data_IF_420131580438
#
_entry.id   IF_420131580438
#
_cell.length_a   1.000
_cell.length_b   1.000
_cell.length_c   1.000
_cell.angle_alpha   90.00
_cell.angle_beta   90.00
_cell.angle_gamma   90.00
#
_symmetry.space_group_name_H-M   'P 1'
#
loop_
_entity.id
_entity.type
_entity.pdbx_description
1 polymer ?
#
# COMPACT_ATOMS: atom_id res chain seq x y z
N UNK A 1 10.98 -52.73 6.24
CA UNK A 1 10.32 -51.75 7.60
C UNK A 1 11.08 -50.55 7.37
N UNK A 2 12.75 -50.61 7.82
CA UNK A 2 13.55 -49.50 7.21
C UNK A 2 13.27 -48.72 6.12
N UNK A 3 13.05 -49.68 5.07
CA UNK A 3 13.40 -48.56 3.73
C UNK A 3 11.42 -47.95 3.14
N UNK A 4 10.46 -48.91 3.83
CA UNK A 4 9.39 -48.65 3.72
C UNK A 4 8.78 -46.99 5.05
N UNK A 5 9.62 -47.40 6.10
CA UNK A 5 9.72 -46.06 6.57
C UNK A 5 10.42 -44.46 6.04
N UNK A 6 11.24 -45.24 5.14
CA UNK A 6 12.08 -43.83 4.67
C UNK A 6 11.06 -43.42 3.44
N UNK A 7 10.72 -44.52 3.19
CA UNK A 7 10.41 -43.92 1.75
C UNK A 7 8.35 -43.59 1.87
N UNK A 8 7.80 -43.49 3.21
CA UNK A 8 6.97 -42.99 3.67
C UNK A 8 6.99 -41.41 4.43
N UNK A 9 8.21 -40.98 4.90
CA UNK A 9 8.52 -40.34 5.22
C UNK A 9 9.11 -39.18 3.89
N UNK A 10 9.67 -39.94 3.02
CA UNK A 10 10.21 -39.14 1.97
C UNK A 10 8.72 -38.80 0.61
N UNK A 11 7.57 -39.36 0.97
CA UNK A 11 6.66 -39.10 0.35
C UNK A 11 6.00 -38.07 1.48
N UNK A 12 5.52 -37.95 2.03
CA UNK A 12 4.89 -37.18 3.26
C UNK A 12 5.60 -35.73 2.65
N UNK A 13 7.20 -35.69 2.89
CA UNK A 13 7.92 -35.04 2.70
C UNK A 13 8.06 -34.17 1.25
N UNK A 14 7.53 -34.95 0.24
CA UNK A 14 7.36 -34.42 -0.94
C UNK A 14 6.13 -33.90 -0.85
N UNK A 15 4.62 -34.24 -0.43
CA UNK A 15 3.92 -33.86 -0.45
C UNK A 15 3.35 -32.87 0.09
N UNK A 16 4.20 -32.10 1.34
CA UNK A 16 4.42 -31.24 2.04
C UNK A 16 5.41 -29.95 0.96
N UNK A 17 6.09 -30.27 0.27
CA UNK A 17 7.05 -29.68 -0.26
C UNK A 17 5.82 -28.78 -1.69
N UNK A 18 5.33 -29.65 -2.44
CA UNK A 18 4.26 -29.43 -3.01
C UNK A 18 3.31 -28.51 -2.86
N UNK A 19 2.43 -28.90 -1.44
CA UNK A 19 1.68 -27.96 -1.12
C UNK A 19 2.19 -26.68 -0.34
N UNK A 20 3.00 -26.20 -0.10
CA UNK A 20 4.18 -25.29 -0.49
C UNK A 20 4.27 -24.12 -1.21
N UNK A 21 4.62 -24.97 -2.66
CA UNK A 21 4.94 -24.82 -4.14
C UNK A 21 3.50 -23.85 -4.50
N UNK A 22 2.27 -24.81 -4.27
CA UNK A 22 0.54 -24.04 -4.98
C UNK A 22 0.84 -23.00 -3.89
N UNK A 23 0.78 -23.11 -2.82
CA UNK A 23 0.73 -21.60 -2.11
C UNK A 23 1.23 -20.44 -2.86
N UNK A 24 -0.39 -19.13 -2.55
CA UNK A 24 -0.09 -17.99 -2.84
C UNK A 24 0.78 -17.25 -2.08
N UNK A 25 0.91 -17.50 -0.61
CA UNK A 25 2.02 -17.04 0.09
C UNK A 25 3.30 -17.03 -0.77
N UNK A 26 3.88 -16.11 -0.56
CA UNK A 26 5.62 -15.85 -0.93
C UNK A 26 6.57 -16.44 0.62
N UNK A 27 6.91 -17.77 0.64
CA UNK A 27 7.65 -18.63 1.69
C UNK A 27 8.79 -19.06 1.18
N UNK A 28 9.93 -18.11 1.79
CA UNK A 28 11.48 -18.41 1.55
C UNK A 28 12.07 -19.24 2.94
N UNK A 29 12.75 -19.89 3.21
CA UNK A 29 13.36 -20.60 4.04
C UNK A 29 14.69 -20.86 4.05
N UNK A 30 15.53 -20.29 4.98
CA UNK A 30 17.04 -20.74 5.01
C UNK A 30 17.18 -21.84 6.65
N UNK A 31 18.23 -21.94 6.31
CA UNK A 31 19.14 -23.14 7.20
C UNK A 31 19.67 -22.18 8.81
N UNK A 32 20.11 -22.82 9.64
CA UNK A 32 20.45 -22.33 11.12
C UNK A 32 21.75 -21.53 10.79
N UNK A 33 22.56 -21.40 9.77
CA UNK A 33 23.59 -21.09 9.21
C UNK A 33 23.67 -19.73 8.21
N UNK A 34 21.97 -19.63 8.13
CA UNK A 34 21.51 -18.27 6.94
C UNK A 34 21.62 -18.64 5.80
N UNK A 35 21.78 -19.99 5.28
CA UNK A 35 21.92 -20.84 3.78
C UNK A 35 20.15 -20.50 3.09
N UNK A 36 19.75 -19.98 2.32
CA UNK A 36 18.33 -20.32 1.31
C UNK A 36 18.34 -21.73 1.17
N UNK A 37 17.56 -22.26 1.71
CA UNK A 37 17.23 -23.54 1.69
C UNK A 37 16.25 -23.91 0.67
N UNK A 38 15.10 -23.00 0.70
CA UNK A 38 13.66 -23.50 0.13
C UNK A 38 13.32 -21.93 -0.31
N UNK A 39 12.28 -22.24 -1.19
CA UNK A 39 11.86 -21.18 -1.96
C UNK A 39 10.41 -21.54 -2.85
N UNK A 40 9.25 -21.25 -2.82
CA UNK A 40 7.62 -21.58 -3.08
C UNK A 40 8.17 -20.96 -4.63
N UNK A 41 7.00 -21.37 -5.17
CA UNK A 41 6.62 -20.81 -6.97
C UNK A 41 6.53 -19.15 -6.72
N UNK A 42 5.79 -19.14 -5.95
CA UNK A 42 5.43 -17.55 -5.01
C UNK A 42 6.22 -17.22 -4.87
N UNK A 43 7.54 -16.76 -3.75
CA UNK A 43 8.08 -16.07 -3.81
C UNK A 43 9.59 -15.64 -4.81
N UNK A 44 9.53 -17.03 -5.20
CA UNK A 44 10.99 -16.84 -6.85
C UNK A 44 10.20 -16.33 -8.03
N UNK A 45 8.80 -16.13 -8.13
CA UNK A 45 8.05 -15.26 -9.30
C UNK A 45 8.17 -13.96 -8.84
N UNK A 46 7.77 -13.26 -7.59
CA UNK A 46 8.22 -12.20 -7.15
C UNK A 46 9.85 -11.57 -6.78
N UNK A 47 10.66 -12.44 -6.96
CA UNK A 47 12.12 -11.90 -6.91
C UNK A 47 12.60 -11.45 -8.34
N UNK A 48 11.67 -12.51 -8.85
CA UNK A 48 12.16 -12.02 -10.68
C UNK A 48 11.65 -10.98 -11.02
N UNK A 49 10.02 -11.09 -10.45
CA UNK A 49 9.68 -9.29 -11.09
C UNK A 49 10.12 -8.22 -10.73
N UNK A 50 10.77 -8.01 -9.68
CA UNK A 50 11.69 -6.84 -8.69
C UNK A 50 12.70 -7.02 -8.64
N UNK A 51 13.33 -7.65 -9.51
CA UNK A 51 14.91 -7.84 -9.84
C UNK A 51 15.43 -6.79 -10.16
N UNK A 52 15.10 -6.31 -10.97
CA UNK A 52 15.63 -5.07 -12.13
C UNK A 52 15.64 -3.84 -10.53
N UNK A 53 14.41 -4.13 -9.76
CA UNK A 53 13.99 -2.87 -8.76
C UNK A 53 15.14 -3.06 -7.69
N UNK A 54 15.65 -4.11 -7.49
CA UNK A 54 16.60 -4.82 -6.38
C UNK A 54 17.79 -4.76 -6.61
N UNK A 55 18.26 -5.39 -7.78
CA UNK A 55 19.57 -4.70 -8.23
C UNK A 55 20.25 -3.39 -8.48
N UNK A 56 19.46 -2.28 -8.28
CA UNK A 56 19.87 -0.92 -7.94
C UNK A 56 20.25 -0.56 -6.34
N UNK A 57 19.94 -1.72 -5.39
CA UNK A 57 20.59 -1.39 -3.98
C UNK A 57 21.77 -2.71 -4.21
N UNK A 58 21.33 -3.47 -4.96
CA UNK A 58 21.90 -4.64 -4.71
C UNK A 58 22.14 -5.01 -5.75
N UNK A 59 23.39 -4.85 -6.58
CA UNK A 59 23.95 -5.29 -7.64
C UNK A 59 24.39 -6.70 -8.42
N UNK A 60 24.95 -7.24 -6.93
CA UNK A 60 24.90 -9.00 -7.26
C UNK A 60 23.45 -9.83 -7.28
N UNK A 61 22.43 -8.57 -6.94
CA UNK A 61 20.90 -9.90 -6.80
C UNK A 61 21.16 -10.74 -7.76
N UNK A 62 20.51 -11.37 -7.58
CA UNK A 62 19.94 -13.00 -9.00
C UNK A 62 19.20 -13.47 -8.29
N UNK A 63 17.85 -13.69 -8.93
CA UNK A 63 16.82 -14.14 -8.93
C UNK A 63 16.68 -15.28 -8.97
N UNK A 64 17.54 -16.10 -9.73
CA UNK A 64 17.95 -17.37 -9.99
C UNK A 64 18.84 -18.18 -9.02
N UNK A 65 19.61 -17.50 -8.31
CA UNK A 65 21.03 -18.43 -7.75
C UNK A 65 20.72 -17.80 -5.91
N UNK A 66 19.55 -17.49 -6.01
CA UNK A 66 19.14 -17.30 -4.31
C UNK A 66 18.85 -18.63 -3.34
N UNK A 67 18.91 -19.76 -4.03
CA UNK A 67 19.17 -21.00 -3.28
C UNK A 67 20.34 -21.40 -3.22
N UNK A 68 20.75 -21.60 -1.95
CA UNK A 68 21.65 -21.76 -1.49
C UNK A 68 22.65 -20.47 -1.07
N UNK A 69 22.17 -19.56 -1.87
CA UNK A 69 23.48 -18.24 -1.21
C UNK A 69 22.46 -18.27 0.41
N UNK A 70 23.86 -17.46 0.94
CA UNK A 70 23.66 -16.90 2.47
C UNK A 70 22.62 -15.40 2.66
N UNK A 71 22.10 -15.01 3.39
CA UNK A 71 20.97 -13.57 3.17
C UNK A 71 22.44 -12.58 3.73
N UNK A 72 23.19 -12.96 4.46
CA UNK A 72 23.99 -12.09 4.92
C UNK A 72 24.59 -11.40 3.93
N UNK A 73 24.95 -11.87 2.46
CA UNK A 73 24.91 -11.45 1.13
C UNK A 73 23.91 -9.89 1.00
N UNK A 74 23.13 -9.82 1.47
CA UNK A 74 21.98 -9.07 0.99
C UNK A 74 21.64 -7.94 2.28
N UNK A 75 22.47 -8.09 3.02
CA UNK A 75 22.11 -7.19 4.31
C UNK A 75 23.49 -6.44 4.65
N UNK A 76 23.10 -5.36 4.70
CA UNK A 76 24.42 -4.31 5.27
C UNK A 76 25.42 -4.65 6.67
N UNK A 77 24.17 -5.09 7.27
CA UNK A 77 24.83 -5.82 9.27
C UNK A 77 24.73 -6.92 8.63
N UNK A 78 24.82 -7.85 8.56
CA UNK A 78 24.87 -9.33 8.91
C UNK A 78 24.88 -9.73 9.93
N UNK A 79 25.78 -9.18 11.07
CA UNK A 79 26.10 -10.06 12.23
C UNK A 79 24.34 -9.25 13.17
N UNK A 80 24.08 -7.85 13.08
CA UNK A 80 23.08 -7.39 13.34
C UNK A 80 21.55 -8.90 12.87
N UNK A 81 21.46 -9.27 11.73
CA UNK A 81 20.28 -10.22 11.34
C UNK A 81 20.76 -11.22 11.85
N UNK A 82 21.82 -11.92 12.09
CA UNK A 82 22.00 -13.16 12.69
C UNK A 82 21.31 -13.21 13.67
N UNK A 83 22.42 -11.92 15.04
CA UNK A 83 21.94 -11.86 16.15
C UNK A 83 20.56 -11.81 16.35
N UNK A 84 19.85 -10.91 15.63
CA UNK A 84 17.81 -10.83 15.66
C UNK A 84 17.37 -12.81 15.21
N UNK A 85 17.83 -13.01 14.16
CA UNK A 85 17.42 -14.39 14.28
C UNK A 85 17.68 -15.44 14.72
N UNK A 86 18.81 -15.46 15.68
CA UNK A 86 19.42 -16.38 16.52
C UNK A 86 18.46 -16.24 17.85
N UNK A 87 18.20 -15.11 18.18
CA UNK A 87 17.11 -15.20 19.13
C UNK A 87 15.86 -14.97 19.32
N UNK A 88 15.41 -15.12 18.36
CA UNK A 88 13.84 -15.17 17.90
C UNK A 88 13.11 -16.35 18.73
N UNK A 89 12.36 -16.06 19.23
CA UNK A 89 11.38 -16.97 20.39
C UNK A 89 9.95 -17.27 19.76
N UNK A 90 9.93 -16.23 19.05
CA UNK A 90 8.24 -16.38 17.95
C UNK A 90 8.15 -15.83 16.86
N UNK A 91 7.42 -15.13 16.45
CA UNK A 91 6.71 -14.26 15.23
C UNK A 91 7.72 -12.87 15.30
N UNK A 92 8.33 -12.62 14.30
CA UNK A 92 9.16 -11.36 14.32
C UNK A 92 8.25 -10.15 12.42
N UNK A 93 7.20 -9.66 12.77
CA UNK A 93 6.91 -9.01 11.94
C UNK A 93 8.16 -7.65 11.47
N UNK A 94 8.36 -7.55 10.81
CA UNK A 94 9.24 -6.01 9.89
C UNK A 94 8.57 -5.72 8.53
N UNK A 95 9.12 -4.33 8.01
CA UNK A 95 8.56 -3.51 6.78
C UNK A 95 10.21 -3.33 6.16
N UNK A 96 10.54 -3.61 5.20
CA UNK A 96 11.85 -2.83 5.01
C UNK A 96 11.51 -2.03 3.73
N UNK A 97 12.15 -1.41 3.16
CA UNK A 97 12.35 -0.33 2.09
C UNK A 97 13.97 -0.74 1.45
N UNK A 98 13.66 -1.09 -0.04
CA UNK A 98 14.89 -1.08 -0.81
C UNK A 98 14.70 -0.83 -2.58
N UNK A 99 15.37 0.09 -2.83
CA UNK A 99 15.54 1.23 -4.00
C UNK A 99 13.83 1.41 -4.44
N UNK A 100 13.16 1.86 -3.24
CA UNK A 100 11.54 2.42 -3.21
C UNK A 100 10.43 1.07 -3.03
N UNK A 101 11.08 0.08 -3.49
CA UNK A 101 9.79 -0.84 -3.41
C UNK A 101 9.53 -1.47 -1.85
N UNK A 102 9.03 -1.52 -0.87
CA UNK A 102 8.51 -1.99 0.01
C UNK A 102 8.03 -3.23 0.04
N UNK A 103 8.67 -4.20 1.22
CA UNK A 103 8.02 -5.12 1.27
C UNK A 103 8.01 -5.37 2.74
N UNK A 104 6.59 -6.62 3.29
CA UNK A 104 6.50 -6.72 4.68
C UNK A 104 7.08 -8.40 4.83
N UNK A 105 7.46 -8.35 6.13
CA UNK A 105 8.39 -9.72 6.31
C UNK A 105 7.63 -10.05 7.30
N UNK A 106 7.48 -11.46 7.67
CA UNK A 106 7.38 -12.42 8.92
C UNK A 106 7.55 -13.48 8.84
N UNK A 107 8.66 -13.27 9.94
CA UNK A 107 9.91 -14.54 9.94
C UNK A 107 9.72 -15.50 11.25
N UNK A 108 9.51 -16.61 11.69
CA UNK A 108 9.35 -17.21 12.79
C UNK A 108 10.52 -18.30 12.44
N UNK A 109 10.92 -18.58 13.37
CA UNK A 109 12.41 -19.79 13.85
C UNK A 109 11.54 -21.24 13.77
N UNK A 110 12.63 -22.29 13.05
CA UNK A 110 12.16 -23.22 12.73
C UNK A 110 12.77 -23.78 13.92
N UNK A 111 11.71 -24.67 14.95
CA UNK A 111 12.46 -25.41 15.81
C UNK A 111 12.17 -27.01 15.92
N UNK A 112 13.22 -27.71 16.39
CA UNK A 112 12.83 -29.29 16.75
C UNK A 112 12.25 -29.43 17.92
N UNK A 113 11.98 -30.98 18.19
CA UNK A 113 11.43 -30.98 19.55
C UNK A 113 12.04 -30.40 20.59
N UNK A 114 13.26 -30.86 20.85
CA UNK A 114 14.46 -30.37 21.99
C UNK A 114 14.54 -28.94 21.70
N UNK A 115 13.90 -28.13 21.13
CA UNK A 115 13.75 -26.40 21.02
C UNK A 115 15.29 -26.17 19.67
N UNK A 116 15.85 -27.22 19.57
CA UNK A 116 16.95 -26.24 18.79
C UNK A 116 16.33 -26.19 17.47
N UNK A 117 17.10 -24.72 17.23
CA UNK A 117 16.58 -24.05 15.61
C UNK A 117 17.35 -25.02 14.49
N UNK A 118 16.46 -25.33 13.84
CA UNK A 118 16.64 -25.79 12.56
C UNK A 118 16.81 -24.56 11.19
N UNK A 119 16.07 -23.78 11.37
CA UNK A 119 16.34 -22.88 10.56
C UNK A 119 15.22 -21.27 11.00
N UNK A 120 15.05 -21.11 10.15
CA UNK A 120 13.61 -19.63 9.59
C UNK A 120 13.07 -19.52 8.62
N UNK A 121 11.42 -19.98 8.65
CA UNK A 121 10.64 -19.28 7.74
C UNK A 121 10.37 -17.99 7.54
N UNK A 122 10.40 -17.29 6.56
CA UNK A 122 10.28 -16.06 6.20
C UNK A 122 9.07 -15.99 5.19
N UNK A 123 7.74 -15.01 5.57
CA UNK A 123 6.69 -14.94 4.58
C UNK A 123 7.18 -13.55 4.11
N UNK A 124 7.17 -13.22 3.08
CA UNK A 124 7.42 -12.03 1.94
C UNK A 124 5.94 -11.51 1.22
N UNK A 125 5.52 -10.15 1.32
CA UNK A 125 4.52 -9.26 0.66
C UNK A 125 5.26 -8.47 0.27
N UNK A 126 4.90 -8.27 -1.09
CA UNK A 126 5.34 -6.86 -1.79
C UNK A 126 3.77 -5.81 -1.57
N UNK A 127 4.49 -4.81 -1.12
CA UNK A 127 3.25 -3.70 -0.61
C UNK A 127 3.55 -2.63 -1.65
N UNK A 128 4.28 -2.29 -2.36
CA UNK A 128 5.28 -1.48 -2.96
C UNK A 128 3.50 -0.32 -3.59
N UNK A 129 2.54 -1.26 -4.30
CA UNK A 129 1.42 -0.72 -5.10
C UNK A 129 0.77 -0.10 -4.05
N UNK A 130 0.55 -0.99 -2.46
CA UNK A 130 -0.28 -0.68 -2.02
C UNK A 130 -0.17 0.42 -1.10
N UNK A 131 1.34 0.81 -0.62
CA UNK A 131 2.25 1.78 -0.21
C UNK A 131 1.64 3.00 -0.96
N UNK A 132 2.20 2.80 -2.66
CA UNK A 132 1.92 4.00 -3.60
C UNK A 132 0.40 4.47 -3.45
N UNK A 133 -0.30 3.49 -3.49
CA UNK A 133 -1.69 4.01 -3.49
C UNK A 133 -2.33 4.87 -2.10
N UNK A 134 -1.76 4.05 -1.23
CA UNK A 134 -1.93 5.17 0.82
C UNK A 134 -1.37 6.16 0.42
N UNK A 135 -0.10 6.45 0.02
CA UNK A 135 0.54 7.88 -0.12
C UNK A 135 -0.18 8.93 -0.86
N UNK A 136 -0.52 8.03 -2.25
CA UNK A 136 -1.40 8.53 -3.41
C UNK A 136 -2.76 9.95 -2.77
N UNK A 137 -3.16 8.47 -2.27
CA UNK A 137 -4.84 8.52 -1.63
C UNK A 137 -4.89 9.56 -0.27
N UNK A 138 -3.96 9.96 0.51
CA UNK A 138 -3.19 10.63 1.57
C UNK A 138 -3.00 11.83 1.03
N UNK A 139 -2.47 12.24 -0.09
CA UNK A 139 -2.14 13.87 -0.29
C UNK A 139 -3.01 14.50 -1.03
N UNK A 140 -4.39 13.31 -1.50
CA UNK A 140 -5.48 14.28 -2.85
C UNK A 140 -6.31 14.36 -1.26
N UNK A 141 -6.49 13.35 -0.46
CA UNK A 141 -7.55 13.56 0.82
C UNK A 141 -7.31 14.98 1.35
N UNK A 142 -5.58 15.26 1.58
CA UNK A 142 -5.12 16.18 2.27
C UNK A 142 -5.45 17.77 1.39
N UNK A 143 -5.24 17.57 0.13
CA UNK A 143 -5.29 18.74 -0.48
C UNK A 143 -6.88 19.35 -0.36
N UNK A 144 -8.12 17.97 -0.78
CA UNK A 144 -9.22 18.20 -0.83
C UNK A 144 -10.03 18.70 0.71
N UNK A 145 -8.97 18.40 1.72
CA UNK A 145 -9.43 18.94 3.05
C UNK A 145 -9.12 20.52 3.02
N UNK A 146 -8.25 21.02 2.59
CA UNK A 146 -7.61 22.50 2.10
C UNK A 146 -8.21 23.18 0.50
N UNK A 147 -8.98 22.75 0.71
CA UNK A 147 -10.55 22.71 -0.01
C UNK A 147 -9.95 22.73 -1.87
N UNK A 148 -8.72 22.02 -1.81
CA UNK A 148 -8.64 21.74 -3.67
C UNK A 148 -8.89 20.58 -3.93
N UNK A 149 -10.62 20.97 -4.40
CA UNK A 149 -11.15 19.96 -5.07
C UNK A 149 -11.24 19.35 -6.76
N UNK A 150 -9.97 19.93 -7.41
CA UNK A 150 -9.67 19.48 -9.04
C UNK A 150 -9.07 18.39 -8.59
N UNK A 151 -8.24 17.51 -7.86
CA UNK A 151 -7.77 16.31 -7.91
C UNK A 151 -8.36 15.02 -7.98
N UNK A 152 -7.57 14.02 -8.35
CA UNK A 152 -8.43 13.09 -8.47
C UNK A 152 -7.78 11.73 -8.42
N UNK A 153 -7.93 10.65 -7.91
CA UNK A 153 -7.21 9.58 -7.59
C UNK A 153 -7.09 8.89 -9.10
N UNK A 154 -5.90 8.14 -9.61
CA UNK A 154 -5.70 7.35 -10.49
C UNK A 154 -6.03 6.06 -10.62
N UNK A 155 -7.03 5.33 -11.05
CA UNK A 155 -7.33 4.03 -11.26
C UNK A 155 -6.76 3.13 -11.83
N UNK A 156 -6.05 3.58 -12.49
CA UNK A 156 -5.50 2.73 -13.67
C UNK A 156 -4.20 2.29 -13.03
N UNK A 157 -3.74 0.43 -12.98
CA UNK A 157 -2.75 -0.36 -12.14
C UNK A 157 -3.50 -0.53 -11.00
N UNK A 158 -3.97 0.08 -10.18
CA UNK A 158 -4.55 -0.39 -9.09
C UNK A 158 -5.02 -1.65 -9.15
N UNK A 159 -4.90 -2.04 -7.54
CA UNK A 159 -5.44 -3.52 -7.26
C UNK A 159 -6.97 -3.05 -6.73
N UNK A 160 -8.31 -3.84 -6.98
CA UNK A 160 -9.33 -3.63 -7.18
C UNK A 160 -9.93 -3.14 -5.74
N UNK A 161 -9.03 -3.12 -4.67
CA UNK A 161 -9.78 -2.54 -3.60
C UNK A 161 -9.60 -0.96 -3.89
N UNK A 162 -8.36 -0.73 -4.14
CA UNK A 162 -8.00 0.68 -4.38
C UNK A 162 -8.49 1.75 -5.45
N UNK A 163 -8.89 0.61 -6.04
CA UNK A 163 -10.17 1.10 -7.52
C UNK A 163 -11.21 1.56 -6.90
N UNK A 164 -12.29 0.61 -6.37
CA UNK A 164 -12.92 1.10 -6.09
C UNK A 164 -13.05 2.03 -4.81
N UNK A 165 -12.30 1.89 -3.73
CA UNK A 165 -11.68 3.68 -2.68
C UNK A 165 -12.15 4.36 -3.99
N UNK A 166 -11.12 4.72 -4.76
CA UNK A 166 -10.57 5.88 -5.49
C UNK A 166 -11.81 6.93 -6.33
N UNK A 167 -12.88 5.72 -7.08
CA UNK A 167 -13.84 5.60 -8.05
C UNK A 167 -15.25 6.10 -7.40
N UNK A 168 -15.20 5.53 -5.58
CA UNK A 168 -15.94 6.66 -4.47
C UNK A 168 -15.75 7.84 -4.38
N UNK A 169 -14.24 7.73 -3.83
CA UNK A 169 -13.63 9.21 -3.41
C UNK A 169 -14.02 9.97 -4.63
N UNK A 170 -13.42 9.94 -5.55
CA UNK A 170 -13.63 10.79 -6.94
C UNK A 170 -14.95 11.09 -6.88
N UNK A 171 -16.18 10.14 -6.95
CA UNK A 171 -17.65 10.54 -7.04
C UNK A 171 -17.98 11.68 -6.21
N UNK A 172 -17.68 11.16 -4.90
CA UNK A 172 -17.80 12.12 -3.72
C UNK A 172 -17.17 13.45 -3.95
N UNK A 173 -15.98 13.75 -4.30
CA UNK A 173 -15.24 15.01 -4.87
C UNK A 173 -16.28 15.93 -6.16
N UNK A 174 -16.54 14.81 -7.17
CA UNK A 174 -17.83 15.74 -7.88
C UNK A 174 -18.65 16.10 -7.70
N UNK A 175 -19.82 15.11 -6.36
CA UNK A 175 -21.20 15.90 -5.91
C UNK A 175 -20.15 17.09 -4.99
N UNK A 176 -19.23 16.84 -4.38
CA UNK A 176 -18.99 17.98 -3.61
C UNK A 176 -18.75 19.42 -4.47
N UNK A 177 -17.64 19.25 -5.12
CA UNK A 177 -17.66 20.36 -6.22
C UNK A 177 -18.76 20.81 -7.09
N UNK A 178 -19.81 20.14 -7.45
CA UNK A 178 -21.10 20.53 -8.21
C UNK A 178 -21.79 21.36 -6.74
N UNK A 179 -22.02 20.85 -5.84
CA UNK A 179 -22.66 21.54 -4.90
C UNK A 179 -22.01 22.56 -4.58
N UNK A 180 -21.12 22.64 -4.13
CA UNK A 180 -20.59 24.24 -3.94
C UNK A 180 -20.54 24.77 -5.09
N UNK A 181 -20.05 25.09 -6.39
CA UNK A 181 -20.88 25.77 -7.72
C UNK A 181 -21.91 26.29 -7.34
N UNK A 182 -23.35 25.37 -7.30
CA UNK A 182 -24.49 25.78 -7.25
C UNK A 182 -24.77 27.07 -5.86
N UNK A 183 -24.14 26.54 -4.69
CA UNK A 183 -23.98 27.51 -3.97
C UNK A 183 -23.56 29.18 -4.46
N UNK A 184 -22.68 28.99 -4.76
CA UNK A 184 -22.31 30.02 -5.56
C UNK A 184 -22.31 30.85 -6.20
N UNK A 185 -23.59 30.16 -7.82
CA UNK A 185 -24.15 30.65 -8.22
C UNK A 185 -25.55 31.33 -7.41
N UNK A 186 -26.23 30.49 -6.92
CA UNK A 186 -27.16 31.27 -5.92
C UNK A 186 -26.43 32.03 -5.15
N UNK A 187 -25.69 32.19 -4.62
CA UNK A 187 -25.02 33.72 -3.78
C UNK A 187 -25.08 34.44 -4.90
N UNK A 188 -24.32 34.76 -5.75
CA UNK A 188 -24.28 35.76 -7.02
C UNK A 188 -26.01 36.14 -7.38
N UNK A 189 -26.50 35.25 -7.63
CA UNK A 189 -28.30 35.59 -7.80
C UNK A 189 -28.77 35.89 -6.47
N UNK A 190 -28.21 35.88 -5.45
CA UNK A 190 -29.08 36.97 -4.53
C UNK A 190 -27.91 38.17 -4.41
N UNK A 191 -27.23 38.17 -4.31
CA UNK A 191 -26.07 39.36 -4.31
C UNK A 191 -27.11 40.75 -5.70
N UNK A 192 -27.31 39.98 -6.60
CA UNK A 192 -27.82 40.52 -8.03
C UNK A 192 -29.23 40.88 -7.44
N UNK A 193 -29.94 40.45 -6.72
CA UNK A 193 -31.67 40.64 -6.45
C UNK A 193 -31.31 41.38 -5.49
N UNK A 194 -30.06 41.75 -3.81
CA UNK A 194 -30.51 42.66 -3.32
C UNK A 194 -29.69 44.03 -3.90
N UNK A 195 -29.42 44.37 -4.67
CA UNK A 195 -28.97 45.46 -5.64
C UNK A 195 -30.27 45.65 -6.17
N UNK A 196 -30.43 45.47 -6.71
CA UNK A 196 -31.92 45.51 -7.39
C UNK A 196 -32.89 46.28 -6.53
N UNK A 197 -33.53 45.37 -5.15
CA UNK A 197 -33.85 45.79 -4.47
C UNK A 197 -32.96 47.41 -3.62
N UNK A 198 -32.22 47.49 -3.70
CA UNK A 198 -31.30 48.80 -3.45
C UNK A 198 -31.95 49.83 -3.94
N UNK A 199 -31.55 49.55 -5.39
CA UNK A 199 -31.93 50.88 -6.01
C UNK A 199 -33.60 50.61 -6.45
N UNK A 200 -34.05 49.93 -6.41
CA UNK A 200 -35.61 50.48 -6.25
C UNK A 200 -36.28 51.03 -5.62
N UNK A 201 -35.53 50.59 -4.12
CA UNK A 201 -35.90 51.70 -2.45
C UNK A 201 -35.72 52.62 -2.53
N UNK A 202 -34.22 52.81 -3.10
CA UNK A 202 -33.75 54.71 -3.54
C UNK A 202 -34.36 55.39 -4.37
N UNK A 203 -35.08 54.52 -5.34
CA UNK A 203 -36.21 55.38 -6.50
C UNK A 203 -37.17 55.28 -6.30
N UNK A 204 -37.68 54.72 -5.34
CA UNK A 204 -38.81 54.89 -4.34
C UNK A 204 -38.83 56.21 -3.58
N UNK A 205 -38.18 56.14 -2.60
CA UNK A 205 -37.85 57.28 -1.67
C UNK A 205 -37.75 58.67 -2.39
N UNK A 206 -37.06 58.95 -3.93
CA UNK A 206 -36.86 59.89 -4.02
C UNK A 206 -38.23 60.30 -5.12
N UNK A 207 -38.97 59.32 -5.49
CA UNK A 207 -40.70 59.90 -6.18
C UNK A 207 -41.39 60.14 -4.99
N UNK A 208 -41.19 59.68 -3.88
CA UNK A 208 -41.64 60.20 -2.30
C UNK A 208 -41.84 61.46 -2.26
N UNK A 209 -40.34 61.72 -2.13
CA UNK A 209 -39.90 63.10 -2.02
C UNK A 209 -40.23 64.05 -2.69
N UNK A 210 -40.30 63.63 -4.21
CA UNK A 210 -40.80 64.53 -5.04
C UNK A 210 -42.08 65.07 -5.07
N UNK A 211 -43.07 63.59 -4.46
CA UNK A 211 -44.28 63.84 -4.52
C UNK A 211 -44.98 64.36 -3.30
N UNK A 212 -44.27 64.76 -2.27
CA UNK A 212 -44.25 65.22 -1.10
C UNK A 212 -44.17 66.68 -1.66
N UNK A 213 -43.38 67.27 -2.20
CA UNK A 213 -43.02 68.99 -2.30
C UNK A 213 -44.05 69.13 -3.50
N UNK A 214 -44.50 68.24 -4.31
CA UNK A 214 -45.70 68.31 -5.34
C UNK A 214 -47.15 68.62 -4.83
N UNK A 215 -47.28 68.41 -3.57
CA UNK A 215 -48.72 68.65 -2.29
C UNK A 215 -48.18 69.81 -1.87
N UNK A 216 -47.39 70.36 -1.28
CA UNK A 216 -47.41 72.02 -0.46
C UNK A 216 -47.34 72.90 -1.81
#
# INVERSE_FOLDING_TARGET
>A
VAQEAAAAVAAENSRVRQALDTCSTNVMIANADGHIIYMNHSVTQMMQRNEAGLRKSLPQFDARRLIGANFDSFHRNPGHQRNLLAHLKGEYKTEIQVSGMTFSLVANPILDEQGQRLGTVVEWKDRTGEVAAEREMSQIVEATVEGDFTQRIVLEGKEPFFRTLGERFNTLVDTVSSTIREVTVAADQLNAAAEQVSQTSQSLSHSASQQAASVE
#
